data_IF_818452900841
#
_entry.id   IF_818452900841
#
_cell.length_a   1.000
_cell.length_b   1.000
_cell.length_c   1.000
_cell.angle_alpha   90.00
_cell.angle_beta   90.00
_cell.angle_gamma   90.00
#
_symmetry.space_group_name_H-M   'P 1'
#
loop_
_entity.id
_entity.type
_entity.pdbx_description
1 polymer ?
#
# COMPACT_ATOMS: atom_id res chain seq x y z
N UNK A 1 -30.02 57.92 108.52
CA UNK A 1 -30.34 57.80 107.60
C UNK A 1 -31.20 56.80 106.66
N UNK A 2 -32.13 57.92 106.22
CA UNK A 2 -33.16 57.06 106.06
C UNK A 2 -33.66 56.14 105.26
N UNK A 3 -33.92 54.86 105.43
CA UNK A 3 -34.42 53.70 105.06
C UNK A 3 -35.09 54.04 103.57
N UNK A 4 -35.63 54.81 103.21
CA UNK A 4 -36.31 55.06 101.57
C UNK A 4 -34.92 55.78 100.87
N UNK A 5 -33.92 56.32 101.41
CA UNK A 5 -32.70 56.29 100.25
C UNK A 5 -32.27 55.68 99.97
N UNK A 6 -31.67 54.31 100.69
CA UNK A 6 -31.38 53.14 100.21
C UNK A 6 -31.70 52.23 99.58
N UNK A 7 -33.42 52.25 99.43
CA UNK A 7 -34.02 51.45 98.65
C UNK A 7 -34.19 52.19 97.73
N UNK A 8 -34.60 53.21 97.24
CA UNK A 8 -34.21 53.97 95.96
C UNK A 8 -32.78 53.58 95.35
N UNK A 9 -31.54 53.92 95.79
CA UNK A 9 -30.15 53.12 95.69
C UNK A 9 -29.91 51.75 94.66
N UNK A 10 -30.88 50.67 95.86
CA UNK A 10 -30.74 49.79 95.30
C UNK A 10 -31.85 49.32 94.11
N UNK A 11 -32.77 50.08 94.16
CA UNK A 11 -33.66 49.95 93.15
C UNK A 11 -33.25 50.51 91.22
N UNK A 12 -32.86 51.59 91.57
CA UNK A 12 -31.52 52.41 90.45
C UNK A 12 -30.32 51.36 90.24
N UNK A 13 -29.81 50.90 91.09
CA UNK A 13 -28.69 49.73 91.21
C UNK A 13 -29.11 48.23 90.19
N UNK A 14 -30.19 47.96 90.08
CA UNK A 14 -31.18 46.72 89.67
C UNK A 14 -31.49 47.10 88.39
N UNK A 15 -32.08 48.46 88.00
CA UNK A 15 -32.41 48.91 87.02
C UNK A 15 -31.42 49.12 85.91
N UNK A 16 -30.15 49.59 86.28
CA UNK A 16 -29.00 49.71 85.61
C UNK A 16 -28.56 48.50 85.19
N UNK A 17 -28.60 47.58 85.91
CA UNK A 17 -28.02 46.04 85.47
C UNK A 17 -28.82 45.31 84.77
N UNK A 18 -30.01 45.76 84.88
CA UNK A 18 -31.31 45.04 83.73
C UNK A 18 -30.77 45.92 82.33
N UNK A 19 -30.64 46.82 82.52
CA UNK A 19 -30.74 47.97 81.09
C UNK A 19 -29.25 46.86 80.92
N UNK A 20 -28.12 47.36 80.91
CA UNK A 20 -27.15 46.55 80.60
C UNK A 20 -27.37 44.62 80.29
N UNK A 21 -27.79 44.23 80.71
CA UNK A 21 -28.04 42.89 80.59
C UNK A 21 -29.08 42.71 79.22
N UNK A 22 -30.16 43.43 79.44
CA UNK A 22 -30.73 43.74 77.98
C UNK A 22 -29.77 43.96 77.13
N UNK A 23 -28.99 45.23 76.72
CA UNK A 23 -28.16 45.45 76.00
C UNK A 23 -27.16 44.42 75.20
N UNK A 24 -26.32 43.98 76.61
CA UNK A 24 -25.88 42.13 75.49
C UNK A 24 -26.84 41.66 75.45
N UNK A 25 -27.90 40.97 75.74
CA UNK A 25 -28.71 40.45 75.23
C UNK A 25 -28.99 40.96 73.80
N UNK A 26 -29.41 41.74 73.38
CA UNK A 26 -29.59 42.70 72.09
C UNK A 26 -28.00 42.75 70.90
N UNK A 27 -27.01 42.81 72.18
CA UNK A 27 -25.37 42.71 71.03
C UNK A 27 -25.47 41.34 71.02
N UNK A 28 -25.71 40.43 71.46
CA UNK A 28 -25.59 38.71 71.73
C UNK A 28 -26.83 37.92 70.40
N UNK A 29 -27.95 38.78 70.45
CA UNK A 29 -28.91 38.29 69.02
C UNK A 29 -28.25 39.08 67.64
N UNK A 30 -27.84 40.40 67.58
CA UNK A 30 -27.34 40.63 66.56
C UNK A 30 -26.28 40.34 65.95
N UNK A 31 -25.36 39.78 66.70
CA UNK A 31 -23.61 38.35 66.44
C UNK A 31 -24.39 37.14 66.09
N UNK A 32 -25.59 36.72 67.03
CA UNK A 32 -26.14 35.20 66.36
C UNK A 32 -26.82 35.50 64.95
N UNK A 33 -27.80 36.58 64.88
CA UNK A 33 -28.46 36.98 63.67
C UNK A 33 -27.29 36.69 62.36
N UNK A 34 -26.15 37.61 62.71
CA UNK A 34 -24.85 38.16 61.77
C UNK A 34 -24.19 36.37 61.26
N UNK A 35 -23.66 35.55 62.05
CA UNK A 35 -23.50 34.14 62.55
C UNK A 35 -24.10 33.53 61.42
N UNK A 36 -25.43 33.51 61.30
CA UNK A 36 -26.69 32.59 61.11
C UNK A 36 -26.89 33.34 59.01
N UNK A 37 -26.68 34.58 58.94
CA UNK A 37 -26.62 34.59 57.44
C UNK A 37 -25.11 34.34 57.17
N UNK A 38 -24.02 34.19 57.67
CA UNK A 38 -23.20 34.08 56.83
C UNK A 38 -22.93 32.42 57.02
N UNK A 39 -23.65 31.42 57.87
CA UNK A 39 -23.77 29.87 57.64
C UNK A 39 -24.59 29.73 56.53
N UNK A 40 -25.90 30.56 56.31
CA UNK A 40 -26.71 30.39 55.31
C UNK A 40 -26.25 30.64 54.14
N UNK A 41 -25.29 31.70 53.77
CA UNK A 41 -24.39 32.19 52.28
C UNK A 41 -23.56 30.88 52.08
N UNK A 42 -23.14 30.45 53.20
CA UNK A 42 -21.81 29.59 53.01
C UNK A 42 -22.52 27.92 52.39
N UNK A 43 -23.70 27.80 53.43
CA UNK A 43 -24.38 26.71 53.14
C UNK A 43 -25.16 26.76 51.49
N UNK A 44 -25.15 27.93 51.01
CA UNK A 44 -25.62 27.80 49.47
C UNK A 44 -24.52 27.93 48.78
N UNK A 45 -23.81 28.38 49.23
CA UNK A 45 -22.25 28.19 47.75
C UNK A 45 -21.74 27.00 47.60
N UNK A 46 -21.92 26.37 49.36
CA UNK A 46 -21.52 24.85 49.86
C UNK A 46 -22.22 24.31 48.64
N UNK A 47 -23.41 23.76 48.42
CA UNK A 47 -24.62 23.97 47.31
C UNK A 47 -24.74 24.04 45.80
N UNK A 48 -24.08 24.77 45.63
CA UNK A 48 -23.75 25.55 43.99
C UNK A 48 -22.73 24.89 44.11
N UNK A 49 -21.65 24.71 44.41
CA UNK A 49 -20.51 24.14 44.01
C UNK A 49 -20.32 22.52 44.24
N UNK A 50 -21.37 21.84 44.84
CA UNK A 50 -21.87 20.38 45.13
C UNK A 50 -22.73 20.26 43.25
N UNK A 51 -23.28 21.11 43.62
CA UNK A 51 -24.02 21.25 42.36
C UNK A 51 -23.22 21.09 40.50
N UNK A 52 -22.70 21.88 40.95
CA UNK A 52 -21.21 21.92 39.50
C UNK A 52 -20.61 20.77 39.21
N UNK A 53 -20.18 20.44 40.43
CA UNK A 53 -19.03 19.18 40.87
C UNK A 53 -20.14 18.10 40.18
N UNK A 54 -21.54 18.02 40.93
CA UNK A 54 -22.01 16.91 39.68
C UNK A 54 -22.31 16.91 38.62
N UNK A 55 -22.58 17.91 37.43
CA UNK A 55 -22.73 18.48 36.82
C UNK A 55 -21.28 17.85 35.92
N UNK A 56 -20.17 18.36 36.33
CA UNK A 56 -19.11 17.81 35.64
C UNK A 56 -18.48 16.65 35.70
N UNK A 57 -19.21 16.04 36.46
CA UNK A 57 -18.72 14.57 36.51
C UNK A 57 -19.81 13.68 35.67
N UNK A 58 -21.07 14.33 35.47
CA UNK A 58 -21.74 13.75 34.20
C UNK A 58 -21.76 13.81 32.98
N UNK A 59 -20.99 15.16 32.71
CA UNK A 59 -20.22 15.37 31.59
C UNK A 59 -18.69 14.54 31.34
N UNK A 60 -18.40 14.83 32.14
CA UNK A 60 -17.17 13.65 32.30
C UNK A 60 -17.53 11.76 31.77
N UNK A 61 -18.40 11.66 32.44
CA UNK A 61 -19.20 10.50 32.15
C UNK A 61 -19.18 9.98 30.42
N UNK A 62 -20.20 11.15 30.12
CA UNK A 62 -20.82 11.09 28.68
C UNK A 62 -19.71 11.40 27.86
N UNK A 63 -18.53 12.26 28.46
CA UNK A 63 -17.34 11.92 27.36
C UNK A 63 -16.62 11.14 27.64
N UNK A 64 -16.93 10.85 28.16
CA UNK A 64 -15.68 8.96 28.38
C UNK A 64 -16.54 7.80 27.74
N UNK A 65 -17.90 7.72 27.26
CA UNK A 65 -18.85 6.62 26.62
C UNK A 65 -18.70 7.32 25.40
N UNK A 66 -18.55 8.73 24.95
CA UNK A 66 -18.57 9.13 23.78
C UNK A 66 -16.90 8.61 23.21
N UNK A 67 -15.77 8.22 24.01
CA UNK A 67 -14.51 8.42 23.32
C UNK A 67 -14.86 6.76 23.05
N UNK A 68 -14.81 6.11 24.30
CA UNK A 68 -14.99 4.51 23.74
C UNK A 68 -15.58 4.00 22.84
N UNK A 69 -16.92 4.89 22.47
CA UNK A 69 -17.57 4.57 21.24
C UNK A 69 -16.51 4.58 19.77
N UNK A 70 -15.92 5.77 19.91
CA UNK A 70 -15.34 6.50 19.24
C UNK A 70 -14.03 5.72 18.87
N UNK A 71 -13.38 5.00 20.07
CA UNK A 71 -12.28 4.29 19.47
C UNK A 71 -12.78 2.76 19.58
N UNK A 72 -14.04 2.41 19.60
CA UNK A 72 -14.47 0.75 18.95
C UNK A 72 -14.59 1.02 17.82
N UNK A 73 -15.41 2.07 16.92
CA UNK A 73 -15.64 2.11 15.78
C UNK A 73 -14.30 2.81 14.73
N UNK A 74 -13.25 2.98 15.46
CA UNK A 74 -12.27 3.60 14.70
C UNK A 74 -11.39 1.83 14.55
N UNK A 75 -11.64 0.95 15.55
CA UNK A 75 -10.67 0.07 15.82
C UNK A 75 -11.30 -0.83 14.38
N UNK A 76 -12.81 -0.51 14.56
CA UNK A 76 -13.96 -1.54 13.66
C UNK A 76 -13.41 -1.51 12.20
N UNK A 77 -13.38 -0.36 11.51
CA UNK A 77 -12.62 0.46 10.58
C UNK A 77 -11.53 0.40 10.04
N UNK A 78 -10.52 0.34 10.83
CA UNK A 78 -9.16 -0.02 10.65
C UNK A 78 -9.10 -1.37 10.80
N UNK A 79 -9.71 -2.14 10.85
CA UNK A 79 -9.60 -3.68 10.47
C UNK A 79 -10.17 -4.03 9.22
N UNK A 80 -11.59 -3.31 9.03
CA UNK A 80 -12.36 -3.39 7.34
C UNK A 80 -11.20 -3.07 6.61
N UNK A 81 -10.30 -1.51 6.59
CA UNK A 81 -9.59 -1.63 6.01
C UNK A 81 -8.55 -2.03 5.94
N UNK A 82 -7.59 -3.17 6.78
CA UNK A 82 -6.76 -3.66 6.39
C UNK A 82 -7.33 -5.36 5.81
N UNK A 83 -8.41 -5.78 5.96
CA UNK A 83 -9.10 -6.29 5.09
C UNK A 83 -9.37 -6.61 3.27
N UNK A 84 -9.74 -4.82 3.33
CA UNK A 84 -10.33 -4.81 2.24
C UNK A 84 -8.67 -4.44 1.40
N UNK A 85 -7.73 -3.49 2.02
CA UNK A 85 -5.84 -3.75 1.65
C UNK A 85 -5.74 -4.95 0.81
N UNK A 86 -5.95 -6.64 1.73
CA UNK A 86 -5.28 -7.71 1.36
C UNK A 86 -6.13 -8.23 0.59
N UNK A 87 -7.17 -7.94 0.32
CA UNK A 87 -8.21 -8.53 -0.86
C UNK A 87 -7.90 -7.78 -2.51
N UNK A 88 -7.17 -6.34 -2.20
CA UNK A 88 -6.96 -5.65 -2.89
C UNK A 88 -5.38 -5.79 -3.44
N UNK A 89 -4.68 -6.36 -2.52
CA UNK A 89 -3.33 -6.69 -3.14
C UNK A 89 -3.14 -8.08 -2.98
N UNK A 90 -4.67 -8.89 -3.04
CA UNK A 90 -4.64 -10.75 -3.66
C UNK A 90 -4.78 -10.48 -4.89
N UNK A 91 -6.17 -9.79 -5.49
CA UNK A 91 -6.60 -9.57 -6.89
C UNK A 91 -5.45 -9.27 -7.65
N UNK A 92 -4.56 -8.01 -7.44
CA UNK A 92 -3.83 -7.35 -8.04
C UNK A 92 -2.95 -8.71 -8.41
N UNK A 93 -1.73 -9.42 -7.51
CA UNK A 93 -1.10 -10.30 -7.68
C UNK A 93 -1.54 -11.26 -8.77
N UNK A 94 -3.21 -12.04 -8.71
CA UNK A 94 -4.15 -13.04 -9.33
C UNK A 94 -3.94 -12.11 -11.02
N UNK A 95 -4.17 -11.09 -10.86
CA UNK A 95 -4.62 -10.55 -12.17
C UNK A 95 -3.27 -10.08 -12.60
N UNK A 96 -2.24 -9.53 -12.22
CA UNK A 96 -0.65 -9.93 -12.58
C UNK A 96 -0.02 -11.04 -13.01
N UNK A 97 -0.15 -12.03 -12.16
CA UNK A 97 0.10 -13.46 -12.74
C UNK A 97 -1.12 -13.91 -13.74
N UNK A 98 -2.39 -13.76 -14.51
CA UNK A 98 -2.93 -13.92 -15.46
C UNK A 98 -2.53 -13.68 -16.55
N UNK A 99 -2.52 -11.87 -16.40
CA UNK A 99 -2.07 -11.22 -17.66
C UNK A 99 -0.28 -11.97 -18.02
N UNK A 100 0.89 -11.88 -17.21
CA UNK A 100 2.05 -12.55 -16.84
C UNK A 100 1.98 -14.00 -18.17
N UNK A 101 0.93 -15.03 -17.32
CA UNK A 101 0.57 -16.56 -18.42
C UNK A 101 -0.10 -16.14 -19.45
N UNK A 102 -1.09 -15.46 -19.30
CA UNK A 102 -1.54 -15.28 -20.77
C UNK A 102 -0.40 -14.83 -22.02
N UNK A 103 0.49 -13.91 -21.48
CA UNK A 103 1.54 -13.16 -22.63
C UNK A 103 2.64 -14.15 -22.70
N UNK A 104 3.17 -15.13 -21.66
CA UNK A 104 3.86 -16.58 -22.00
C UNK A 104 3.24 -17.47 -22.60
N UNK A 105 1.90 -17.68 -22.64
CA UNK A 105 0.97 -18.70 -23.52
C UNK A 105 1.16 -17.73 -25.64
N UNK A 106 1.20 -16.56 -25.16
CA UNK A 106 1.17 -16.38 -26.91
C UNK A 106 2.37 -16.33 -27.25
N UNK A 107 3.42 -16.15 -26.65
CA UNK A 107 4.97 -15.80 -26.89
C UNK A 107 5.26 -17.39 -27.07
N UNK A 108 5.03 -18.27 -26.42
CA UNK A 108 5.16 -19.78 -26.70
C UNK A 108 4.84 -20.46 -28.68
N UNK A 109 3.79 -19.62 -29.06
CA UNK A 109 3.38 -19.93 -30.44
C UNK A 109 4.30 -19.41 -31.48
N UNK A 110 5.39 -18.28 -30.87
CA UNK A 110 5.86 -17.84 -32.00
C UNK A 110 7.57 -19.79 -31.94
N UNK A 111 7.89 -19.63 -33.33
CA UNK A 111 8.43 -20.75 -33.02
C UNK A 111 9.73 -20.97 -34.35
N UNK A 112 10.86 -21.75 -33.84
CA UNK A 112 12.06 -22.04 -34.37
C UNK A 112 11.98 -23.17 -35.09
N UNK A 113 12.05 -23.14 -36.79
CA UNK A 113 12.51 -24.44 -37.83
C UNK A 113 13.69 -23.94 -38.58
N UNK A 114 14.29 -25.13 -38.57
CA UNK A 114 15.90 -25.11 -39.02
C UNK A 114 15.59 -25.81 -40.44
N UNK A 115 16.44 -25.34 -41.48
CA UNK A 115 16.06 -26.23 -42.76
C UNK A 115 17.25 -25.35 -43.56
N UNK A 116 17.89 -26.61 -44.69
CA UNK A 116 18.73 -25.56 -45.51
C UNK A 116 18.94 -25.98 -46.94
N UNK A 117 19.19 -25.32 -47.94
CA UNK A 117 19.54 -25.77 -49.33
C UNK A 117 20.71 -24.70 -49.73
N UNK A 118 22.35 -25.40 -49.87
CA UNK A 118 23.15 -24.75 -50.17
C UNK A 118 23.56 -23.38 -48.83
N UNK A 119 22.52 -23.77 -47.48
CA UNK A 119 23.00 -23.12 -46.44
C UNK A 119 22.07 -23.23 -45.05
N UNK A 120 22.43 -22.84 -44.06
CA UNK A 120 21.35 -22.87 -42.80
C UNK A 120 20.37 -21.45 -43.56
N UNK A 121 19.16 -22.03 -43.37
CA UNK A 121 17.83 -21.51 -42.94
C UNK A 121 17.45 -21.14 -41.53
N UNK A 122 16.90 -20.10 -40.87
CA UNK A 122 16.17 -19.94 -39.50
C UNK A 122 14.66 -19.69 -40.20
N UNK A 123 13.55 -20.25 -40.36
CA UNK A 123 12.15 -19.79 -40.08
C UNK A 123 11.58 -19.60 -38.61
N UNK A 124 11.12 -18.40 -38.87
CA UNK A 124 10.51 -18.01 -37.75
C UNK A 124 9.14 -18.00 -37.76
N UNK A 125 8.65 -18.45 -37.21
CA UNK A 125 6.98 -18.83 -37.53
C UNK A 125 5.88 -17.75 -36.44
N UNK A 126 5.16 -17.45 -36.74
CA UNK A 126 4.24 -16.86 -36.08
C UNK A 126 3.03 -17.61 -35.71
N UNK A 127 2.52 -18.53 -34.57
CA UNK A 127 1.33 -19.00 -34.43
C UNK A 127 0.57 -18.40 -33.69
N UNK A 128 1.24 -16.62 -33.16
CA UNK A 128 -0.23 -16.42 -32.27
C UNK A 128 -1.34 -15.44 -33.40
N UNK A 129 -2.15 -15.21 -32.42
CA UNK A 129 -3.61 -14.21 -33.47
C UNK A 129 -3.33 -12.98 -33.55
N UNK A 130 -1.96 -12.33 -33.10
CA UNK A 130 -1.40 -11.51 -32.59
C UNK A 130 0.01 -11.08 -33.69
N UNK A 131 0.01 -10.16 -34.04
CA UNK A 131 1.72 -9.78 -34.80
C UNK A 131 2.96 -9.38 -33.79
N UNK A 132 3.74 -10.71 -34.24
CA UNK A 132 5.26 -10.19 -33.68
C UNK A 132 5.91 -8.73 -34.26
N UNK A 133 6.75 -7.66 -33.47
CA UNK A 133 7.73 -7.00 -33.88
C UNK A 133 8.94 -7.55 -33.77
N UNK A 134 10.31 -6.64 -34.94
CA UNK A 134 11.20 -7.09 -34.31
C UNK A 134 12.19 -7.65 -34.21
N UNK A 135 11.90 -9.10 -34.82
CA UNK A 135 12.44 -10.29 -34.59
C UNK A 135 13.33 -10.70 -35.52
N UNK A 136 14.43 -10.86 -34.37
CA UNK A 136 16.06 -10.46 -34.51
C UNK A 136 16.98 -11.88 -34.44
N UNK A 137 17.05 -12.03 -35.02
CA UNK A 137 18.55 -13.75 -34.66
C UNK A 137 19.73 -13.23 -34.29
N UNK A 138 19.56 -13.32 -32.44
CA UNK A 138 20.29 -13.04 -31.64
C UNK A 138 21.96 -13.53 -31.28
N UNK A 139 21.58 -15.15 -31.62
CA UNK A 139 22.75 -16.28 -31.94
C UNK A 139 21.82 -17.46 -32.94
N UNK A 140 23.26 -17.81 -32.57
CA UNK A 140 23.18 -18.97 -33.77
C UNK A 140 24.57 -19.69 -33.57
N UNK A 141 24.08 -20.63 -32.80
CA UNK A 141 25.67 -21.34 -32.59
C UNK A 141 25.65 -23.67 -32.52
N UNK A 142 26.67 -24.02 -32.90
CA UNK A 142 26.73 -25.48 -33.24
C UNK A 142 27.34 -25.52 -32.18
N UNK A 143 26.24 -26.57 -31.15
CA UNK A 143 27.03 -27.40 -29.79
C UNK A 143 28.03 -27.92 -29.74
N UNK A 144 28.42 -28.51 -30.74
CA UNK A 144 29.64 -29.54 -31.15
C UNK A 144 30.71 -28.43 -31.15
N UNK A 145 30.79 -27.45 -32.02
CA UNK A 145 31.58 -26.59 -32.68
C UNK A 145 31.09 -25.19 -31.91
N UNK A 146 31.26 -24.89 -30.12
CA UNK A 146 30.62 -23.88 -30.06
C UNK A 146 32.21 -22.65 -30.49
N UNK A 147 32.99 -22.70 -30.87
CA UNK A 147 34.08 -21.62 -30.95
C UNK A 147 33.96 -21.46 -32.63
N UNK A 148 33.53 -21.83 -33.50
CA UNK A 148 32.73 -21.48 -34.98
C UNK A 148 31.56 -20.44 -34.40
N UNK A 149 32.26 -19.60 -35.66
CA UNK A 149 31.64 -18.29 -35.81
C UNK A 149 30.36 -18.43 -36.27
N UNK A 150 29.64 -17.48 -36.68
CA UNK A 150 28.20 -17.30 -37.68
C UNK A 150 28.11 -15.82 -38.22
N UNK A 151 27.72 -15.70 -39.11
CA UNK A 151 26.84 -14.78 -40.06
C UNK A 151 25.91 -14.67 -40.57
N UNK A 152 24.90 -13.35 -40.84
CA UNK A 152 23.74 -13.50 -41.96
C UNK A 152 24.57 -13.60 -43.38
N UNK A 153 24.26 -14.54 -44.41
CA UNK A 153 24.57 -14.57 -45.43
C UNK A 153 24.49 -13.63 -46.45
N UNK A 154 26.32 -13.11 -46.86
CA UNK A 154 26.05 -11.90 -47.58
C UNK A 154 26.03 -12.60 -49.01
N UNK A 155 25.68 -13.59 -49.46
CA UNK A 155 25.36 -14.25 -50.80
C UNK A 155 24.19 -14.10 -51.22
N UNK A 156 22.43 -14.23 -50.20
CA UNK A 156 21.31 -13.75 -50.03
C UNK A 156 21.02 -12.09 -50.02
N UNK A 157 20.44 -12.13 -51.35
CA UNK A 157 19.96 -10.69 -51.31
C UNK A 157 18.45 -10.49 -50.48
N UNK A 158 18.58 -9.37 -50.32
CA UNK A 158 17.75 -9.36 -49.02
C UNK A 158 17.67 -10.12 -47.56
N UNK A 159 18.84 -10.51 -47.08
CA UNK A 159 19.13 -11.41 -45.76
C UNK A 159 19.19 -10.01 -44.88
N UNK A 160 18.80 -10.39 -43.96
CA UNK A 160 18.83 -9.56 -42.69
C UNK A 160 18.76 -10.34 -41.36
N UNK A 161 19.06 -9.70 -41.02
CA UNK A 161 19.51 -10.09 -39.11
C UNK A 161 18.15 -9.84 -38.35
N UNK A 162 17.58 -8.92 -38.62
CA UNK A 162 15.96 -8.50 -38.02
C UNK A 162 15.09 -8.41 -38.88
N UNK A 163 13.85 -8.56 -38.79
CA UNK A 163 12.58 -8.34 -39.28
C UNK A 163 11.77 -7.42 -38.52
N UNK A 164 10.67 -6.56 -39.42
CA UNK A 164 10.58 -5.90 -38.40
C UNK A 164 8.80 -6.32 -37.87
N UNK A 165 8.11 -6.83 -38.49
CA UNK A 165 6.92 -7.39 -38.43
C UNK A 165 6.84 -9.26 -38.75
N UNK A 166 6.26 -10.29 -38.19
CA UNK A 166 5.08 -11.08 -38.83
C UNK A 166 3.84 -11.22 -38.09
N UNK A 167 3.13 -11.23 -39.39
CA UNK A 167 1.76 -11.34 -38.93
C UNK A 167 1.59 -12.82 -39.06
N UNK A 168 0.08 -12.80 -38.12
CA UNK A 168 -0.40 -14.07 -37.62
C UNK A 168 -0.63 -14.79 -38.89
N UNK A 169 -0.69 -15.99 -38.61
CA UNK A 169 -0.72 -16.93 -40.16
C UNK A 169 0.35 -16.32 -41.14
N UNK A 170 0.56 -15.89 -41.38
CA UNK A 170 1.21 -15.15 -42.52
C UNK A 170 2.92 -16.04 -42.59
N UNK A 171 3.04 -15.57 -44.04
CA UNK A 171 4.80 -15.60 -43.94
C UNK A 171 5.78 -15.74 -43.21
N UNK A 172 6.41 -16.93 -42.95
CA UNK A 172 7.54 -16.91 -42.03
C UNK A 172 8.87 -16.22 -42.52
N UNK A 173 9.48 -15.30 -41.30
CA UNK A 173 10.44 -14.97 -41.37
C UNK A 173 11.87 -15.63 -41.89
N UNK A 174 12.31 -15.41 -42.58
CA UNK A 174 13.80 -16.20 -42.62
C UNK A 174 14.65 -15.58 -42.73
N UNK A 175 15.57 -16.01 -41.97
CA UNK A 175 17.08 -15.97 -41.85
C UNK A 175 18.49 -16.80 -42.39
N UNK A 176 19.22 -16.33 -43.86
CA UNK A 176 19.90 -17.15 -44.43
C UNK A 176 21.66 -16.86 -43.68
N UNK A 177 22.06 -18.07 -42.94
CA UNK A 177 23.27 -18.33 -41.98
C UNK A 177 23.97 -18.73 -42.39
N UNK A 178 25.32 -18.53 -42.88
CA UNK A 178 26.74 -18.98 -43.00
C UNK A 178 27.42 -19.45 -41.63
N UNK A 179 27.76 -20.97 -41.45
CA UNK A 179 28.80 -20.70 -40.41
C UNK A 179 30.23 -20.90 -40.67
N UNK A 180 30.36 -20.37 -39.93
CA UNK A 180 32.42 -20.04 -40.64
C UNK A 180 33.15 -21.14 -39.42
N UNK A 181 33.97 -21.86 -39.93
CA UNK A 181 35.37 -21.97 -38.48
C UNK A 181 35.97 -21.31 -38.10
N UNK A 182 36.92 -21.85 -37.48
CA UNK A 182 37.64 -20.83 -36.55
C UNK A 182 38.87 -19.87 -37.50
N UNK A 183 39.04 -20.24 -38.94
CA UNK A 183 39.88 -19.53 -39.86
C UNK A 183 39.12 -18.64 -40.39
N UNK A 184 37.52 -18.43 -40.35
CA UNK A 184 36.61 -17.87 -40.88
C UNK A 184 36.44 -18.41 -42.17
N UNK A 185 36.51 -19.75 -42.72
CA UNK A 185 36.32 -20.28 -43.65
C UNK A 185 34.72 -21.25 -43.95
N UNK A 186 34.06 -20.72 -44.92
CA UNK A 186 32.52 -21.03 -45.18
C UNK A 186 33.01 -22.79 -44.63
N UNK A 187 31.57 -22.72 -44.06
CA UNK A 187 31.25 -24.69 -43.54
C UNK A 187 30.12 -24.61 -44.40
N UNK A 188 30.04 -26.37 -45.11
CA UNK A 188 28.85 -26.80 -45.63
C UNK A 188 27.83 -26.81 -44.58
N UNK A 189 26.27 -26.88 -45.51
CA UNK A 189 25.07 -27.22 -44.63
C UNK A 189 25.17 -28.74 -44.16
N UNK A 190 24.99 -28.98 -42.66
CA UNK A 190 25.42 -30.60 -42.02
C UNK A 190 24.30 -30.19 -41.33
N UNK A 191 23.23 -31.13 -41.62
CA UNK A 191 22.02 -31.37 -40.29
C UNK A 191 22.02 -32.93 -40.11
N UNK A 192 23.09 -33.76 -40.64
CA UNK A 192 22.83 -34.95 -39.91
C UNK A 192 23.51 -35.52 -39.02
N UNK A 193 24.23 -34.76 -38.35
CA UNK A 193 24.55 -35.25 -37.09
C UNK A 193 24.62 -33.77 -35.98
N UNK A 194 24.14 -32.66 -35.99
CA UNK A 194 25.02 -31.78 -35.38
C UNK A 194 23.55 -30.62 -34.93
N UNK A 195 23.80 -30.85 -34.00
CA UNK A 195 22.46 -29.93 -33.08
C UNK A 195 23.11 -28.10 -33.28
N UNK A 196 22.53 -27.50 -33.76
CA UNK A 196 22.75 -25.70 -33.47
C UNK A 196 21.63 -25.15 -32.82
N UNK A 197 21.68 -24.58 -32.14
CA UNK A 197 21.36 -23.68 -30.98
C UNK A 197 21.15 -22.35 -31.70
N UNK A 198 19.76 -22.34 -31.56
CA UNK A 198 19.54 -20.93 -32.02
C UNK A 198 18.59 -19.87 -31.22
N UNK A 199 19.25 -18.77 -30.78
CA UNK A 199 18.11 -17.76 -30.14
C UNK A 199 17.99 -16.72 -30.80
N UNK A 200 16.39 -16.72 -30.93
CA UNK A 200 15.95 -15.04 -31.50
C UNK A 200 15.58 -14.21 -29.98
N UNK A 201 15.22 -12.94 -30.37
CA UNK A 201 14.94 -11.39 -29.80
C UNK A 201 13.31 -11.25 -30.82
N UNK A 202 12.41 -11.24 -29.89
CA UNK A 202 11.16 -10.36 -30.66
C UNK A 202 10.29 -9.77 -29.79
N UNK A 203 9.64 -8.69 -29.90
CA UNK A 203 8.91 -7.91 -29.10
C UNK A 203 7.31 -8.65 -29.21
N UNK A 204 6.34 -8.73 -28.60
CA UNK A 204 4.86 -8.63 -28.50
C UNK A 204 4.01 -7.55 -28.77
N UNK A 205 2.54 -7.45 -29.24
CA UNK A 205 1.61 -6.40 -28.95
C UNK A 205 1.89 -5.36 -28.22
N UNK A 206 1.94 -5.77 -27.19
CA UNK A 206 2.12 -5.34 -25.83
C UNK A 206 3.85 -4.31 -25.62
N UNK A 207 4.17 -4.61 -26.47
CA UNK A 207 5.91 -4.02 -26.24
C UNK A 207 6.54 -4.91 -25.47
N UNK A 208 6.60 -5.90 -24.89
CA UNK A 208 7.24 -6.51 -24.02
C UNK A 208 8.41 -7.24 -24.78
N UNK A 209 9.54 -7.41 -24.79
CA UNK A 209 10.68 -7.93 -25.54
C UNK A 209 10.70 -9.87 -25.04
N UNK A 210 10.95 -10.86 -25.40
CA UNK A 210 11.21 -11.75 -25.54
C UNK A 210 12.19 -12.41 -26.10
N UNK A 211 12.99 -13.27 -25.43
CA UNK A 211 14.03 -14.25 -26.05
C UNK A 211 13.40 -15.47 -25.77
N UNK A 212 13.93 -16.34 -27.02
CA UNK A 212 13.19 -18.04 -27.26
C UNK A 212 15.11 -18.50 -27.90
N UNK A 213 15.39 -19.62 -27.12
CA UNK A 213 16.19 -20.69 -27.99
C UNK A 213 15.72 -21.81 -28.03
N UNK A 214 15.69 -22.53 -29.25
CA UNK A 214 15.56 -23.49 -29.97
C UNK A 214 13.73 -23.45 -29.64
N UNK A 215 13.45 -24.61 -28.66
CA UNK A 215 11.64 -25.15 -28.55
C UNK A 215 11.58 -24.78 -27.26
N UNK A 216 12.68 -24.18 -26.88
CA UNK A 216 12.73 -23.80 -24.82
C UNK A 216 11.72 -22.56 -24.90
N UNK A 217 11.04 -22.48 -23.61
CA UNK A 217 9.96 -21.72 -23.36
C UNK A 217 10.84 -20.17 -23.51
N UNK A 218 10.15 -19.11 -24.17
CA UNK A 218 10.69 -17.68 -24.19
C UNK A 218 10.78 -16.96 -22.76
N UNK A 219 11.70 -16.45 -22.84
CA UNK A 219 11.79 -15.67 -21.36
C UNK A 219 11.60 -14.06 -21.93
N UNK A 220 11.17 -13.33 -20.78
CA UNK A 220 10.82 -11.94 -21.02
C UNK A 220 12.18 -11.25 -20.67
N UNK A 221 12.82 -10.45 -21.89
CA UNK A 221 14.04 -9.64 -21.84
C UNK A 221 13.69 -8.44 -20.94
N UNK A 222 14.31 -8.04 -20.00
CA UNK A 222 13.70 -7.09 -19.17
C UNK A 222 14.69 -5.35 -20.08
N UNK A 223 13.98 -4.72 -20.28
CA UNK A 223 13.89 -3.64 -21.38
C UNK A 223 15.02 -2.66 -20.22
N UNK A 224 16.32 -2.72 -20.04
CA UNK A 224 17.17 -2.41 -19.42
C UNK A 224 17.35 -0.82 -19.59
#
# INVERSE_FOLDING_TARGET
MDVGSIAAAIAFGAMCVAVWQAAEARRARKTASEQARIAEEALAETRKQTELARDARTNAALNLDAAEKAAAAAQASAGEARTANALAREQHAREKAAKTGAALARARKVHIEISGMGGYRVHVHNGAEEHVYQVELENFMRVDRPSWGWRISPTVMGAASMHDRIDPGHEESRFFVEMLDEDGARQPFDLAGNHVEVTIGYSDTDGQRWRRTDSGDPEPVDNA
#
